data_IF_470187870594
#
_entry.id   IF_470187870594
#
_cell.length_a   1.000
_cell.length_b   1.000
_cell.length_c   1.000
_cell.angle_alpha   90.00
_cell.angle_beta   90.00
_cell.angle_gamma   90.00
#
_symmetry.space_group_name_H-M   'P 1'
#
loop_
_entity.id
_entity.type
_entity.pdbx_description
1 polymer ?
#
# COMPACT_ATOMS: atom_id res chain seq x y z
N UNK A 1 -21.72 4.13 27.11
CA UNK A 1 -21.22 4.09 26.19
C UNK A 1 -22.44 2.59 25.97
N UNK A 2 -23.23 2.49 24.73
CA UNK A 2 -24.10 1.48 24.41
C UNK A 2 -23.39 0.25 24.42
N UNK A 3 -22.90 -0.79 25.13
CA UNK A 3 -22.61 -2.32 24.84
C UNK A 3 -23.43 -2.83 23.74
N UNK A 4 -22.03 -2.72 22.44
CA UNK A 4 -22.21 -3.36 20.95
C UNK A 4 -21.90 -4.73 21.67
N UNK A 5 -22.71 -5.87 21.30
CA UNK A 5 -22.80 -6.90 21.32
C UNK A 5 -21.37 -8.04 20.63
N UNK A 6 -21.11 -8.25 20.92
CA UNK A 6 -19.56 -9.63 20.84
C UNK A 6 -19.92 -9.95 19.02
N UNK A 7 -21.29 -11.07 19.17
CA UNK A 7 -21.62 -11.35 18.12
C UNK A 7 -22.06 -10.81 16.75
N UNK A 8 -22.26 -9.29 17.01
CA UNK A 8 -22.37 -8.15 16.34
C UNK A 8 -21.08 -7.72 15.70
N UNK A 9 -20.18 -7.17 16.62
CA UNK A 9 -18.60 -7.39 16.31
C UNK A 9 -18.30 -8.65 15.68
N UNK A 10 -17.97 -9.33 15.69
CA UNK A 10 -17.66 -10.80 15.11
C UNK A 10 -18.34 -10.82 13.78
N UNK A 11 -19.72 -10.47 13.57
CA UNK A 11 -20.32 -10.72 12.35
C UNK A 11 -19.89 -9.52 11.42
N UNK A 12 -19.37 -8.08 11.87
CA UNK A 12 -18.89 -7.03 11.48
C UNK A 12 -17.62 -7.67 10.79
N UNK A 13 -16.73 -8.39 11.66
CA UNK A 13 -15.05 -8.23 11.68
C UNK A 13 -15.25 -9.70 10.23
N UNK A 14 -16.24 -10.92 10.20
CA UNK A 14 -15.86 -11.84 9.59
C UNK A 14 -16.01 -10.99 7.89
N UNK A 15 -17.03 -10.44 7.83
CA UNK A 15 -17.95 -9.52 6.80
C UNK A 15 -16.62 -8.57 6.36
N UNK A 16 -16.02 -7.53 6.86
CA UNK A 16 -14.78 -6.93 6.80
C UNK A 16 -13.40 -7.36 6.08
N UNK A 17 -13.27 -8.86 6.96
CA UNK A 17 -12.45 -9.35 6.63
C UNK A 17 -12.76 -10.42 4.82
N UNK A 18 -13.43 -10.84 4.63
CA UNK A 18 -14.32 -10.97 3.58
C UNK A 18 -14.38 -10.24 2.76
N UNK A 19 -14.76 -8.63 2.69
CA UNK A 19 -14.60 -8.06 1.96
C UNK A 19 -12.79 -7.13 1.39
N UNK A 20 -12.32 -7.38 2.55
CA UNK A 20 -10.55 -7.28 2.62
C UNK A 20 -10.18 -8.31 1.68
N UNK A 21 -10.31 -9.28 2.08
CA UNK A 21 -9.71 -9.96 1.19
C UNK A 21 -10.18 -10.31 -0.66
N UNK A 22 -11.81 -9.93 -0.81
CA UNK A 22 -12.04 -9.88 -1.87
C UNK A 22 -11.17 -9.10 -2.78
N UNK A 23 -10.87 -7.58 -1.82
CA UNK A 23 -10.23 -6.41 -3.00
C UNK A 23 -8.77 -6.83 -2.99
N UNK A 24 -8.06 -7.55 -1.67
CA UNK A 24 -6.73 -7.81 -2.31
C UNK A 24 -6.80 -8.97 -3.65
N UNK A 25 -7.77 -9.50 -3.72
CA UNK A 25 -7.54 -10.64 -4.58
C UNK A 25 -8.29 -10.17 -5.73
N UNK A 26 -8.82 -8.85 -5.87
CA UNK A 26 -9.52 -8.44 -6.95
C UNK A 26 -8.28 -7.44 -7.62
N UNK A 27 -7.45 -6.79 -6.68
CA UNK A 27 -6.35 -5.96 -6.81
C UNK A 27 -5.09 -6.99 -7.03
N UNK A 28 -4.81 -7.78 -7.09
CA UNK A 28 -3.68 -8.95 -7.62
C UNK A 28 -4.15 -9.17 -9.01
N UNK A 29 -5.23 -9.28 -9.18
CA UNK A 29 -5.71 -9.56 -10.99
C UNK A 29 -5.99 -8.47 -11.50
N UNK A 30 -5.94 -7.55 -10.48
CA UNK A 30 -6.19 -5.75 -11.45
C UNK A 30 -4.55 -5.80 -12.06
N UNK A 31 -3.58 -5.87 -10.94
CA UNK A 31 -2.23 -5.59 -11.60
C UNK A 31 -2.10 -5.98 -12.41
N UNK A 32 -2.13 -7.73 -12.26
CA UNK A 32 -1.58 -8.71 -13.49
C UNK A 32 -2.37 -8.41 -15.47
N UNK A 33 -3.58 -7.97 -14.92
CA UNK A 33 -4.54 -7.70 -15.98
C UNK A 33 -4.20 -6.46 -16.87
N UNK A 34 -3.72 -5.50 -16.00
CA UNK A 34 -3.78 -4.06 -16.28
C UNK A 34 -2.08 -3.67 -16.95
N UNK A 35 -1.21 -4.72 -16.55
CA UNK A 35 0.29 -4.84 -17.18
C UNK A 35 0.07 -5.44 -18.57
N UNK A 36 -0.52 -6.11 -18.61
CA UNK A 36 -1.28 -7.02 -20.23
C UNK A 36 -1.52 -5.97 -21.10
N UNK A 37 -2.85 -4.72 -20.23
CA UNK A 37 -2.97 -4.14 -21.28
C UNK A 37 -2.23 -2.59 -21.33
N UNK A 38 -1.45 -2.21 -20.90
CA UNK A 38 -0.83 -1.37 -21.23
C UNK A 38 0.34 -1.28 -22.34
N UNK A 39 0.21 -2.38 -23.01
CA UNK A 39 0.65 -2.80 -24.25
C UNK A 39 2.43 -1.93 -24.30
N UNK A 40 2.79 -1.33 -25.83
CA UNK A 40 4.26 -0.93 -25.72
C UNK A 40 4.58 0.64 -24.77
N UNK A 41 3.20 0.95 -23.84
CA UNK A 41 3.90 1.79 -23.42
C UNK A 41 5.02 2.19 -22.42
N UNK A 42 5.58 2.55 -23.05
CA UNK A 42 7.33 3.23 -23.06
C UNK A 42 7.96 2.45 -21.68
N UNK A 43 9.12 2.14 -21.74
CA UNK A 43 10.33 1.42 -20.89
C UNK A 43 9.93 2.24 -19.51
N UNK A 44 9.32 3.66 -19.37
CA UNK A 44 9.60 4.89 -18.62
C UNK A 44 8.87 4.35 -17.42
N UNK A 45 7.54 3.75 -17.91
CA UNK A 45 6.05 3.04 -17.21
C UNK A 45 6.31 1.95 -16.09
N UNK A 46 6.77 1.32 -16.89
CA UNK A 46 6.92 -0.30 -16.24
C UNK A 46 7.65 -0.59 -15.12
N UNK A 47 9.02 0.67 -14.60
CA UNK A 47 9.37 0.05 -13.93
C UNK A 47 8.91 0.62 -12.60
N UNK A 48 8.04 1.77 -12.65
CA UNK A 48 7.39 2.61 -11.76
C UNK A 48 5.99 1.52 -11.09
N UNK A 49 5.52 1.21 -12.22
CA UNK A 49 4.74 0.17 -11.90
C UNK A 49 4.94 -1.16 -11.03
N UNK A 50 5.72 -1.70 -11.38
CA UNK A 50 6.41 -2.83 -10.58
C UNK A 50 7.09 -2.38 -8.95
N UNK A 51 7.43 -0.77 -9.59
CA UNK A 51 7.86 -0.67 -7.76
C UNK A 51 6.83 0.04 -6.40
N UNK A 52 5.71 0.62 -7.56
CA UNK A 52 4.22 0.36 -6.68
C UNK A 52 3.86 -0.68 -5.85
N UNK A 53 3.58 -1.72 -7.16
CA UNK A 53 3.14 -3.43 -6.94
C UNK A 53 3.72 -3.58 -5.68
N UNK A 54 5.12 -3.75 -5.43
CA UNK A 54 5.80 -4.40 -4.54
C UNK A 54 5.64 -3.61 -3.41
N UNK A 55 5.36 -2.11 -3.30
CA UNK A 55 5.22 -1.69 -1.63
C UNK A 55 3.82 -1.74 -1.22
N UNK A 56 3.06 -2.09 -2.49
CA UNK A 56 1.59 -2.31 -2.34
C UNK A 56 1.86 -3.74 -1.65
N UNK A 57 1.93 -4.53 -1.63
CA UNK A 57 2.21 -6.06 -1.45
C UNK A 57 2.88 -5.81 0.31
N UNK A 58 3.58 -4.89 0.31
CA UNK A 58 4.32 -4.79 1.32
C UNK A 58 3.30 -4.60 2.55
N UNK A 59 2.80 -3.32 2.28
CA UNK A 59 2.20 -2.84 2.92
C UNK A 59 0.63 -3.69 3.30
N UNK A 60 0.32 -4.69 2.62
CA UNK A 60 -0.52 -5.78 2.79
C UNK A 60 -0.17 -6.62 3.66
N UNK A 61 1.13 -6.94 3.51
CA UNK A 61 1.80 -8.27 4.19
C UNK A 61 1.89 -7.80 5.70
N UNK A 62 2.02 -6.54 6.08
CA UNK A 62 2.09 -6.09 7.12
C UNK A 62 0.74 -6.72 8.12
N UNK A 63 -0.58 -6.22 7.88
CA UNK A 63 -1.81 -6.30 8.33
C UNK A 63 -2.24 -8.11 8.25
N UNK A 64 -1.68 -8.71 7.33
CA UNK A 64 -2.14 -10.14 7.04
C UNK A 64 -0.97 -10.46 8.89
N UNK A 65 0.34 -10.44 8.18
CA UNK A 65 1.66 -10.94 8.87
C UNK A 65 1.44 -10.71 10.77
N UNK A 66 1.17 -9.07 10.84
CA UNK A 66 0.94 -8.47 12.23
C UNK A 66 -0.26 -9.78 12.53
N UNK A 67 -1.59 -9.95 11.86
CA UNK A 67 -2.61 -10.96 12.60
C UNK A 67 -2.46 -11.92 12.86
N UNK A 68 -1.94 -12.46 12.03
CA UNK A 68 -1.02 -13.59 12.60
C UNK A 68 0.05 -14.27 13.76
N UNK A 69 0.54 -13.45 13.57
CA UNK A 69 1.59 -12.94 14.35
C UNK A 69 1.52 -13.02 16.00
N UNK A 70 0.36 -11.74 16.19
CA UNK A 70 -0.36 -11.65 17.79
C UNK A 70 -0.93 -12.69 17.79
N UNK A 71 -1.77 -13.45 17.39
CA UNK A 71 -2.12 -14.52 17.93
C UNK A 71 -1.80 -15.62 17.76
N UNK A 72 -1.05 -16.25 17.10
CA UNK A 72 -0.09 -17.44 17.08
C UNK A 72 1.44 -17.69 17.75
N UNK A 73 1.41 -16.01 18.10
CA UNK A 73 3.38 -16.18 18.18
C UNK A 73 3.32 -15.34 19.68
N UNK A 74 4.16 -15.49 20.93
CA UNK A 74 4.87 -14.61 21.63
C UNK A 74 5.00 -12.84 21.16
N UNK A 75 4.50 -11.65 21.85
CA UNK A 75 4.59 -10.57 21.98
C UNK A 75 6.18 -10.26 20.93
N UNK A 76 7.33 -10.67 21.06
CA UNK A 76 8.67 -10.46 21.00
C UNK A 76 8.93 -10.71 19.40
N UNK A 77 8.09 -12.45 18.95
CA UNK A 77 7.85 -12.42 17.60
C UNK A 77 7.16 -11.59 16.47
N UNK A 78 6.14 -10.88 16.83
CA UNK A 78 5.25 -9.97 16.45
C UNK A 78 6.27 -8.44 16.34
N UNK A 79 7.05 -8.16 17.14
CA UNK A 79 7.87 -6.91 17.33
C UNK A 79 9.20 -7.33 16.10
N UNK A 80 9.47 -8.71 16.15
CA UNK A 80 11.07 -8.55 15.14
C UNK A 80 9.96 -8.76 13.67
N UNK A 81 8.84 -9.42 13.30
CA UNK A 81 8.27 -9.44 12.64
C UNK A 81 7.95 -7.93 11.91
N UNK A 82 7.61 -7.34 12.67
CA UNK A 82 7.09 -6.06 12.36
C UNK A 82 8.18 -5.28 12.03
N UNK A 83 9.42 -4.98 12.84
CA UNK A 83 10.83 -4.63 12.17
C UNK A 83 11.40 -4.76 10.77
N UNK A 84 11.38 -6.73 10.38
CA UNK A 84 11.81 -6.65 9.64
C UNK A 84 10.71 -6.10 8.37
N UNK A 85 9.17 -6.60 8.20
CA UNK A 85 8.47 -5.77 7.47
C UNK A 85 8.62 -4.18 7.12
N UNK A 86 8.85 -3.58 8.25
CA UNK A 86 9.27 -2.20 8.03
C UNK A 86 10.23 -2.12 7.51
N UNK A 87 11.72 -2.13 7.74
CA UNK A 87 12.69 -2.61 6.66
C UNK A 87 12.41 -2.19 5.61
N UNK A 88 11.68 -3.72 4.85
CA UNK A 88 11.49 -4.47 3.56
C UNK A 88 10.59 -2.76 3.19
N UNK A 89 9.81 -2.58 3.68
CA UNK A 89 8.80 -1.56 3.69
C UNK A 89 9.63 -0.16 3.25
N UNK A 90 10.14 0.43 3.59
CA UNK A 90 11.56 1.61 3.88
C UNK A 90 12.15 1.53 2.68
N UNK A 91 13.09 0.44 2.24
CA UNK A 91 14.02 -0.37 1.35
C UNK A 91 13.23 0.33 0.25
N UNK A 92 12.23 -0.39 -0.16
CA UNK A 92 11.14 -0.19 -0.90
C UNK A 92 10.83 0.72 -1.46
N UNK A 93 10.25 1.95 -0.35
CA UNK A 93 10.00 3.49 -0.61
C UNK A 93 11.29 3.93 -0.94
N UNK A 94 12.20 4.27 -0.39
CA UNK A 94 13.37 4.71 -0.98
C UNK A 94 13.62 4.09 -2.23
N UNK A 95 13.71 2.93 -2.80
CA UNK A 95 14.22 2.66 -4.14
C UNK A 95 13.01 3.41 -5.14
N UNK A 96 11.67 3.50 -4.80
CA UNK A 96 10.79 4.39 -5.45
C UNK A 96 10.78 5.53 -5.28
N UNK A 97 11.40 6.29 -4.50
CA UNK A 97 11.61 8.03 -4.21
C UNK A 97 12.66 8.22 -5.37
N UNK A 98 13.79 7.32 -5.12
CA UNK A 98 15.06 7.64 -6.06
C UNK A 98 14.24 7.37 -7.71
N UNK A 99 14.02 6.52 -8.03
CA UNK A 99 13.67 6.05 -9.37
C UNK A 99 12.08 7.42 -9.89
N UNK A 100 11.43 7.64 -9.04
CA UNK A 100 10.32 8.32 -8.99
C UNK A 100 10.88 10.07 -9.58
N UNK A 101 11.96 10.39 -9.05
CA UNK A 101 12.69 11.33 -9.23
C UNK A 101 13.42 11.76 -10.84
N UNK A 102 13.23 10.74 -11.47
CA UNK A 102 13.62 10.89 -13.11
C UNK A 102 12.48 10.59 -13.47
N UNK A 103 11.41 9.58 -13.57
CA UNK A 103 9.61 9.63 -14.52
C UNK A 103 9.01 10.44 -14.05
N UNK A 104 8.91 11.54 -12.51
CA UNK A 104 8.20 12.41 -12.42
C UNK A 104 8.13 13.93 -13.33
N UNK A 105 9.52 13.95 -13.77
CA UNK A 105 10.04 15.21 -14.34
C UNK A 105 9.69 14.43 -16.30
N UNK A 106 9.24 13.25 -16.50
CA UNK A 106 9.03 12.74 -17.55
C UNK A 106 7.66 12.71 -18.05
N UNK A 107 6.57 12.26 -17.04
CA UNK A 107 5.42 11.82 -17.10
C UNK A 107 4.45 13.56 -16.58
N UNK A 108 5.09 14.63 -15.74
CA UNK A 108 3.83 15.19 -14.90
C UNK A 108 2.51 15.13 -15.01
N UNK A 109 2.34 13.89 -14.10
CA UNK A 109 1.20 13.41 -13.90
C UNK A 109 1.24 13.63 -11.89
N UNK A 110 0.50 14.49 -11.56
CA UNK A 110 0.18 14.75 -10.11
C UNK A 110 -0.07 14.07 -9.30
N UNK A 111 -1.03 13.13 -9.93
CA UNK A 111 -1.17 12.54 -8.93
C UNK A 111 -0.19 11.33 -8.53
N UNK A 112 0.88 11.18 -8.92
CA UNK A 112 1.81 9.98 -9.01
C UNK A 112 3.00 11.04 -8.34
N UNK A 113 2.64 12.02 -7.63
CA UNK A 113 3.16 13.15 -6.94
C UNK A 113 2.93 13.05 -5.52
N UNK A 114 1.39 13.29 -5.18
CA UNK A 114 0.55 13.26 -3.92
C UNK A 114 0.78 11.60 -3.81
N UNK A 115 1.03 10.49 -4.63
CA UNK A 115 0.59 9.47 -4.11
C UNK A 115 2.28 8.66 -3.47
N UNK A 116 3.23 9.41 -3.98
CA UNK A 116 4.58 9.49 -3.77
C UNK A 116 4.99 10.40 -2.28
N UNK A 117 4.48 11.24 -1.81
CA UNK A 117 4.56 12.33 -0.70
C UNK A 117 3.94 11.67 0.07
N UNK A 118 1.85 11.34 0.09
CA UNK A 118 1.11 10.71 1.15
C UNK A 118 1.69 9.33 1.60
N UNK A 119 1.97 8.49 0.51
CA UNK A 119 2.64 7.10 0.45
C UNK A 119 3.74 7.36 1.77
N UNK A 120 4.61 7.94 1.40
CA UNK A 120 5.99 8.14 2.28
C UNK A 120 5.50 8.32 3.49
N UNK A 121 4.68 9.53 3.75
CA UNK A 121 3.92 9.92 4.81
C UNK A 121 3.74 9.10 5.68
N UNK A 122 2.79 7.96 5.33
CA UNK A 122 2.13 7.04 5.41
C UNK A 122 2.99 6.06 5.96
N UNK A 123 3.99 5.40 5.44
CA UNK A 123 5.10 4.64 5.63
C UNK A 123 5.96 5.37 7.04
N UNK A 124 6.34 6.41 7.18
CA UNK A 124 6.93 7.14 8.36
C UNK A 124 5.90 6.91 9.56
N UNK A 125 5.01 7.12 9.46
CA UNK A 125 3.84 7.30 10.23
C UNK A 125 3.51 5.71 10.78
N UNK A 126 3.26 4.65 9.89
CA UNK A 126 3.30 3.51 10.00
C UNK A 126 4.17 2.78 10.71
N UNK A 127 5.28 3.13 10.71
CA UNK A 127 7.06 2.79 11.10
C UNK A 127 6.91 3.10 12.58
N UNK A 128 6.94 4.29 12.76
CA UNK A 128 6.61 4.98 13.98
C UNK A 128 5.99 5.17 15.19
N UNK A 129 4.61 4.46 14.57
CA UNK A 129 3.65 5.25 15.67
C UNK A 129 3.54 3.61 16.83
N UNK A 130 3.86 2.70 16.26
CA UNK A 130 4.04 1.52 17.46
C UNK A 130 4.89 1.87 18.34
N UNK A 131 5.96 2.71 17.95
CA UNK A 131 6.96 2.75 18.85
C UNK A 131 6.73 4.02 20.11
N UNK A 132 6.09 5.02 19.55
CA UNK A 132 5.55 6.13 20.06
C UNK A 132 4.30 6.00 20.91
N UNK A 133 3.47 4.91 20.65
CA UNK A 133 2.24 4.49 21.73
C UNK A 133 2.95 3.36 22.75
N UNK A 134 3.61 2.53 22.31
CA UNK A 134 4.03 1.83 22.92
C UNK A 134 5.27 1.52 23.51
N UNK A 135 6.06 2.40 23.26
CA UNK A 135 7.65 2.20 23.61
C UNK A 135 8.57 1.49 23.31
N UNK A 136 9.25 0.92 24.11
CA UNK A 136 10.84 0.19 23.33
C UNK A 136 9.73 -1.39 23.22
N UNK A 137 8.34 -1.62 23.72
CA UNK A 137 7.81 -3.08 23.63
C UNK A 137 6.39 -2.59 23.29
N UNK A 138 6.58 -2.34 21.83
CA UNK A 138 5.02 -2.26 21.71
C UNK A 138 3.84 -3.06 21.69
N UNK A 139 2.38 -2.76 22.92
CA UNK A 139 1.96 -3.83 22.55
C UNK A 139 0.91 -4.02 21.61
N UNK A 140 -0.05 -5.13 21.30
CA UNK A 140 -0.81 -5.20 20.49
C UNK A 140 -1.76 -4.48 20.37
N UNK A 141 -2.09 -3.58 21.29
CA UNK A 141 -3.48 -2.26 20.58
C UNK A 141 -2.20 -0.99 20.02
N UNK A 142 -0.93 -1.33 20.11
CA UNK A 142 0.29 -0.01 19.33
C UNK A 142 0.24 -0.77 18.06
N UNK A 143 0.28 -2.25 17.95
CA UNK A 143 0.34 -3.20 16.22
C UNK A 143 -0.70 -2.29 15.49
N UNK A 144 -1.67 -2.91 16.37
CA UNK A 144 -3.34 -2.04 15.49
C UNK A 144 -3.56 -1.52 14.74
N UNK A 145 -2.67 0.16 15.72
CA UNK A 145 -2.68 1.02 14.71
C UNK A 145 -1.48 0.91 13.51
N UNK A 146 -0.63 0.07 13.35
CA UNK A 146 -0.28 0.03 12.26
C UNK A 146 -0.56 -1.01 11.30
N UNK A 147 -1.59 -1.81 11.25
CA UNK A 147 -2.32 -2.83 11.18
C UNK A 147 -3.17 -1.71 10.06
N UNK A 148 -3.69 -0.61 10.93
CA UNK A 148 -5.06 0.26 10.04
C UNK A 148 -4.13 1.32 9.46
N UNK A 149 -2.72 1.71 9.76
CA UNK A 149 -2.42 2.65 8.57
C UNK A 149 -1.94 2.22 7.81
N UNK A 150 -0.96 0.73 7.50
CA UNK A 150 -1.05 0.36 6.76
C UNK A 150 -1.83 -0.36 5.51
N UNK A 151 -3.01 -0.81 6.10
CA UNK A 151 -4.49 -1.19 5.28
C UNK A 151 -4.40 0.22 4.40
N UNK A 152 -5.29 1.68 4.96
CA UNK A 152 -5.19 2.98 4.44
C UNK A 152 -4.43 3.37 3.76
N UNK A 153 -2.97 3.04 3.79
CA UNK A 153 -1.88 4.01 2.68
C UNK A 153 -2.20 2.74 1.99
N UNK A 154 -1.99 1.67 1.52
CA UNK A 154 -2.31 0.50 0.85
C UNK A 154 -3.35 0.91 0.27
N UNK A 155 -4.34 0.75 0.68
CA UNK A 155 -5.46 1.59 -0.04
C UNK A 155 -5.71 2.34 -0.58
N UNK A 156 -5.16 4.03 -0.50
CA UNK A 156 -4.63 4.82 -1.01
C UNK A 156 -3.74 5.04 -2.27
N UNK A 157 -2.52 3.81 -1.85
CA UNK A 157 -1.58 4.07 -2.86
C UNK A 157 -2.53 3.38 -4.33
N UNK A 158 -3.47 2.06 -3.87
CA UNK A 158 -3.36 1.38 -4.94
C UNK A 158 -4.92 2.84 -6.08
N UNK A 159 -5.70 3.31 -5.25
CA UNK A 159 -6.30 4.37 -6.14
C UNK A 159 -5.49 5.16 -6.77
N UNK A 160 -4.61 5.80 -5.83
CA UNK A 160 -3.61 6.21 -6.84
C UNK A 160 -2.94 5.90 -8.09
N UNK A 161 -2.76 4.84 -8.39
CA UNK A 161 -1.76 3.91 -8.69
C UNK A 161 -2.85 3.57 -10.22
N UNK A 162 -3.83 3.91 -10.23
CA UNK A 162 -5.03 2.99 -10.91
C UNK A 162 -5.50 4.78 -11.79
N UNK A 163 -5.69 5.60 -10.62
CA UNK A 163 -5.83 6.89 -11.45
C UNK A 163 -4.65 7.71 -12.18
N UNK A 164 -3.77 7.41 -12.20
CA UNK A 164 -2.56 7.66 -12.23
C UNK A 164 -2.64 6.97 -14.06
N UNK A 165 -3.03 5.55 -14.01
CA UNK A 165 -2.59 4.63 -15.32
C UNK A 165 -3.51 5.45 -15.73
N UNK A 166 -5.03 6.14 -15.96
CA UNK A 166 -5.84 6.92 -16.45
C UNK A 166 -5.50 7.89 -17.22
N UNK A 167 -4.73 8.39 -16.58
CA UNK A 167 -3.81 10.00 -16.47
C UNK A 167 -2.98 9.83 -18.09
N UNK A 168 -2.10 8.33 -17.32
CA UNK A 168 -1.05 8.20 -18.81
C UNK A 168 -2.05 7.87 -20.22
N UNK A 169 -2.81 7.09 -19.90
CA UNK A 169 -3.61 6.94 -21.15
C UNK A 169 -4.26 8.15 -21.99
N UNK A 170 -4.83 8.81 -20.71
CA UNK A 170 -5.36 10.42 -21.93
C UNK A 170 -4.28 11.26 -22.06
N UNK A 171 -3.07 11.53 -21.47
CA UNK A 171 -2.23 12.17 -22.54
C UNK A 171 -1.73 12.14 -23.27
N UNK A 172 -1.20 9.94 -24.15
CA UNK A 172 -0.96 9.64 -25.13
C UNK A 172 -1.82 9.46 -25.70
N UNK A 173 -3.32 10.02 -25.82
CA UNK A 173 -4.37 9.94 -26.67
C UNK A 173 -4.59 11.33 -27.37
N UNK A 174 -4.25 12.36 -26.47
CA UNK A 174 -4.26 13.86 -26.43
C UNK A 174 -2.78 14.15 -27.35
N UNK A 175 -1.71 13.60 -27.12
CA UNK A 175 -0.46 13.61 -28.03
C UNK A 175 -0.32 13.50 -29.34
N UNK A 176 -1.35 12.38 -29.86
CA UNK A 176 -1.11 11.32 -30.84
C UNK A 176 -2.24 12.20 -31.96
N UNK A 177 -2.90 13.25 -31.31
CA UNK A 177 -4.21 14.01 -31.86
C UNK A 177 -3.07 15.07 -33.27
N UNK A 178 -1.90 15.67 -33.14
CA UNK A 178 -1.17 16.16 -33.98
C UNK A 178 -0.35 16.26 -34.22
N UNK A 179 -0.18 14.39 -35.32
CA UNK A 179 0.14 14.39 -36.10
C UNK A 179 -0.64 13.79 -37.23
N UNK A 180 -1.79 14.41 -37.54
CA UNK A 180 -2.91 13.93 -38.70
C UNK A 180 -2.40 14.55 -39.87
#
# INVERSE_FOLDING_TARGET
MQQISDDFLLTMAEVSAGLIGLFIVGMLFYIETGFRRLGPVDKVVRPYFRSSTRIILVLFAIPVGLSFSLVALEPVWSGILFIVLSFILVAANVDTALRMAAVARATRSTMMLVNEVVGTAGVVALVIVPWVIGGFSPTREAFTWAILLAFATGFLSICALVLSAFDVIRSDTAGGGLEG
#
